data_IF_385876143711
#
_entry.id   IF_385876143711
#
_cell.length_a   1.000
_cell.length_b   1.000
_cell.length_c   1.000
_cell.angle_alpha   90.00
_cell.angle_beta   90.00
_cell.angle_gamma   90.00
#
_symmetry.space_group_name_H-M   'P 1'
#
loop_
_entity.id
_entity.type
_entity.pdbx_description
1 polymer ?
#
# COMPACT_ATOMS: atom_id res chain seq x y z
N UNK A 1 3.54 0.40 6.36
CA UNK A 1 3.33 1.00 5.45
C UNK A 1 1.55 0.36 4.72
N UNK A 2 1.23 1.45 4.46
CA UNK A 2 -0.33 1.06 4.19
C UNK A 2 0.01 0.01 2.72
N UNK A 3 -1.00 -0.88 2.53
CA UNK A 3 -1.04 -1.59 1.58
C UNK A 3 -1.92 -0.75 -0.10
N UNK A 4 -1.84 -0.81 -1.16
CA UNK A 4 -3.32 -0.46 -1.98
C UNK A 4 -4.41 -1.47 -2.48
N UNK A 5 -5.28 -0.63 -2.41
CA UNK A 5 -6.62 -2.12 -2.94
C UNK A 5 -6.32 -1.65 -4.90
N UNK A 6 -6.66 -2.92 -4.65
CA UNK A 6 -6.60 -2.62 -7.05
C UNK A 6 -8.00 -3.93 -6.93
N UNK A 7 -8.25 -3.20 -8.18
CA UNK A 7 -10.09 -4.08 -8.68
C UNK A 7 -9.40 -4.40 -9.91
N UNK A 8 -9.99 -5.87 -10.13
CA UNK A 8 -9.49 -6.71 -11.51
C UNK A 8 -10.94 -7.01 -12.41
N UNK A 9 -11.16 -6.88 -13.12
CA UNK A 9 -12.43 -7.35 -13.86
C UNK A 9 -12.48 -8.86 -14.59
N UNK A 10 -13.56 -9.16 -14.06
CA UNK A 10 -13.68 -10.94 -14.49
C UNK A 10 -15.18 -10.96 -14.97
N UNK A 11 -15.00 -11.83 -15.84
CA UNK A 11 -16.30 -11.84 -16.85
C UNK A 11 -17.13 -13.39 -15.81
N UNK A 12 -16.35 -13.73 -15.26
CA UNK A 12 -16.81 -15.40 -14.60
C UNK A 12 -17.55 -14.69 -12.87
N UNK A 13 -17.61 -13.98 -12.39
CA UNK A 13 -18.63 -12.70 -11.40
C UNK A 13 -19.93 -12.71 -12.22
N UNK A 14 -20.78 -13.12 -11.23
CA UNK A 14 -22.33 -12.27 -11.74
C UNK A 14 -21.95 -10.86 -11.53
N UNK A 15 -23.18 -9.84 -11.76
CA UNK A 15 -23.24 -8.31 -11.81
C UNK A 15 -23.52 -8.56 -10.05
N UNK A 16 -22.72 -7.59 -9.60
CA UNK A 16 -22.49 -6.91 -7.91
C UNK A 16 -22.12 -7.86 -7.34
N UNK A 17 -20.95 -9.04 -7.53
CA UNK A 17 -20.74 -9.89 -7.03
C UNK A 17 -18.79 -9.57 -7.46
N UNK A 18 -18.76 -9.37 -6.07
CA UNK A 18 -16.78 -9.17 -5.37
C UNK A 18 -16.51 -10.63 -5.08
N UNK A 19 -15.05 -10.76 -5.84
CA UNK A 19 -13.82 -12.09 -5.00
C UNK A 19 -12.55 -11.36 -4.68
N UNK A 20 -12.33 -11.71 -3.11
CA UNK A 20 -11.12 -11.46 -3.04
C UNK A 20 -10.35 -12.59 -3.73
N UNK A 21 -9.34 -12.25 -4.51
CA UNK A 21 -8.28 -12.77 -5.02
C UNK A 21 -6.59 -12.56 -4.45
N UNK A 22 -6.65 -11.95 -3.84
CA UNK A 22 -5.48 -11.31 -3.19
C UNK A 22 -6.00 -10.67 -1.46
N UNK A 23 -5.55 -11.04 -0.63
CA UNK A 23 -5.76 -10.39 0.86
C UNK A 23 -4.27 -9.58 0.98
N UNK A 24 -4.88 -7.92 1.03
CA UNK A 24 -3.36 -7.25 1.04
C UNK A 24 -2.92 -7.30 2.49
N UNK A 25 -1.30 -7.07 2.54
CA UNK A 25 -0.72 -6.96 3.48
C UNK A 25 0.32 -5.90 3.67
N UNK A 26 0.24 -5.21 5.00
CA UNK A 26 1.36 -3.61 5.28
C UNK A 26 2.52 -4.55 5.46
N UNK A 27 3.26 -3.28 4.40
CA UNK A 27 4.95 -3.72 4.44
C UNK A 27 5.32 -3.22 5.99
N UNK A 28 6.26 -3.43 6.38
CA UNK A 28 7.34 -2.87 7.45
C UNK A 28 8.31 -1.92 7.29
N UNK A 29 8.97 -0.77 7.64
CA UNK A 29 10.36 -0.33 7.77
C UNK A 29 11.06 -0.18 8.96
N UNK A 30 11.77 -0.17 9.51
CA UNK A 30 13.19 0.27 10.47
C UNK A 30 12.87 1.71 10.39
N UNK A 31 12.87 2.39 11.67
CA UNK A 31 14.10 3.84 11.52
C UNK A 31 14.32 3.61 12.32
N UNK A 32 15.93 3.95 12.06
CA UNK A 32 17.29 4.27 13.03
C UNK A 32 17.80 5.63 13.30
N UNK A 33 17.58 6.03 14.13
CA UNK A 33 18.01 7.36 14.97
C UNK A 33 19.20 7.59 15.56
N UNK A 34 20.21 8.32 15.22
CA UNK A 34 21.25 8.26 16.07
C UNK A 34 21.20 9.61 16.56
N UNK A 35 21.39 9.72 18.03
CA UNK A 35 21.64 11.10 18.58
C UNK A 35 22.67 11.36 19.67
N UNK A 36 22.71 12.30 19.31
CA UNK A 36 24.47 12.79 20.19
C UNK A 36 23.82 12.46 21.83
N UNK A 37 24.99 12.45 22.69
CA UNK A 37 25.40 11.89 23.75
C UNK A 37 26.16 12.68 24.75
N UNK A 38 25.85 13.02 25.60
CA UNK A 38 27.09 14.18 26.42
C UNK A 38 26.82 13.47 28.13
N UNK A 39 28.01 13.21 28.28
CA UNK A 39 28.06 12.25 29.56
C UNK A 39 27.34 11.00 29.74
N UNK A 40 27.44 10.32 28.45
CA UNK A 40 26.66 8.99 28.44
C UNK A 40 24.90 9.23 28.58
N UNK A 41 24.29 10.33 28.60
CA UNK A 41 22.78 10.89 28.45
C UNK A 41 22.95 11.37 27.04
N UNK A 42 21.54 11.03 26.91
CA UNK A 42 21.07 11.16 25.56
C UNK A 42 20.28 12.44 25.62
N UNK A 43 21.05 13.59 24.44
CA UNK A 43 20.18 15.02 24.13
C UNK A 43 19.25 14.78 23.39
N UNK A 44 18.54 16.03 23.08
CA UNK A 44 17.78 15.83 21.86
C UNK A 44 18.36 15.89 20.70
N UNK A 45 19.21 16.37 20.48
CA UNK A 45 20.45 16.62 18.95
C UNK A 45 19.64 15.28 18.21
N UNK A 46 19.05 15.22 17.65
CA UNK A 46 19.50 13.95 16.18
C UNK A 46 20.68 14.46 15.15
N UNK A 47 21.46 13.40 15.10
CA UNK A 47 22.61 13.33 14.34
C UNK A 47 22.44 12.73 12.84
N UNK A 48 21.14 11.48 12.96
CA UNK A 48 20.74 11.01 11.93
C UNK A 48 19.53 10.44 11.94
N UNK A 49 19.04 10.18 10.94
CA UNK A 49 18.01 9.15 10.59
C UNK A 49 17.81 8.41 9.13
N UNK A 50 17.68 7.42 9.47
CA UNK A 50 17.65 6.82 8.55
C UNK A 50 16.36 5.57 8.48
N UNK A 51 15.73 5.49 7.14
CA UNK A 51 14.57 4.78 6.92
C UNK A 51 14.89 3.35 6.26
N UNK A 52 14.41 2.42 6.76
CA UNK A 52 15.25 0.96 5.56
C UNK A 52 13.50 0.61 5.53
N UNK A 53 13.51 -0.04 4.34
CA UNK A 53 12.68 -1.00 3.92
C UNK A 53 12.60 -2.58 4.51
N UNK A 54 11.76 -3.13 4.95
CA UNK A 54 11.97 -4.29 5.96
C UNK A 54 11.34 -5.62 5.11
N UNK A 55 10.07 -5.19 4.52
CA UNK A 55 9.00 -5.80 4.50
C UNK A 55 8.09 -5.25 3.37
N UNK A 56 8.36 -5.18 1.99
CA UNK A 56 7.47 -4.59 1.24
C UNK A 56 6.13 -4.99 1.55
N UNK A 57 4.94 -4.00 0.86
CA UNK A 57 3.44 -4.06 1.30
C UNK A 57 3.07 -4.82 0.24
N UNK A 58 2.18 -5.96 0.21
CA UNK A 58 1.19 -6.65 -1.03
C UNK A 58 -0.10 -5.69 -0.94
N UNK A 59 -0.26 -5.68 -2.33
CA UNK A 59 -1.96 -5.08 -2.50
C UNK A 59 -2.82 -6.21 -2.13
N UNK A 60 -4.24 -5.37 -2.09
CA UNK A 60 -5.47 -6.32 -1.99
C UNK A 60 -5.62 -6.04 -3.45
N UNK A 61 -6.16 -7.66 -3.62
CA UNK A 61 -6.56 -7.98 -5.05
C UNK A 61 -7.95 -8.51 -5.23
N UNK A 62 -9.12 -7.61 -5.71
CA UNK A 62 -10.66 -7.98 -5.62
C UNK A 62 -10.85 -7.82 -6.62
N UNK A 63 -11.57 -9.14 -7.17
CA UNK A 63 -12.39 -9.14 -8.59
C UNK A 63 -13.66 -8.42 -8.26
N UNK A 64 -13.80 -7.77 -9.76
CA UNK A 64 -15.65 -7.23 -9.50
C UNK A 64 -15.88 -8.05 -11.34
N UNK A 65 -17.19 -7.80 -11.16
CA UNK A 65 -17.72 -7.88 -12.84
C UNK A 65 -17.77 -6.79 -13.31
N UNK A 66 -17.11 -6.40 -14.21
CA UNK A 66 -17.65 -4.66 -14.11
C UNK A 66 -17.96 -4.53 -15.77
N UNK A 67 -19.14 -4.19 -16.18
CA UNK A 67 -19.59 -4.28 -17.23
C UNK A 67 -18.23 -3.08 -17.86
N UNK A 68 -17.51 -3.38 -18.99
CA UNK A 68 -17.15 -1.95 -19.53
C UNK A 68 -18.21 -1.24 -20.01
N UNK A 69 -17.73 0.34 -19.21
CA UNK A 69 -18.32 1.71 -19.09
C UNK A 69 -17.26 1.76 -20.07
N UNK A 70 -17.41 1.41 -21.02
CA UNK A 70 -16.84 2.33 -22.90
C UNK A 70 -17.07 3.92 -22.58
N UNK A 71 -16.65 4.40 -21.50
CA UNK A 71 -16.69 5.85 -22.49
C UNK A 71 -16.52 6.34 -23.64
N UNK A 72 -17.82 6.31 -24.46
CA UNK A 72 -17.56 6.86 -25.97
C UNK A 72 -17.86 8.21 -25.22
N UNK A 73 -16.56 8.97 -25.62
CA UNK A 73 -16.27 9.84 -25.86
C UNK A 73 -17.47 10.42 -27.10
N UNK A 74 -18.28 10.97 -26.63
CA UNK A 74 -19.32 11.72 -27.46
C UNK A 74 -19.35 13.50 -27.28
N UNK A 75 -18.24 13.50 -28.02
CA UNK A 75 -18.04 14.76 -28.32
C UNK A 75 -18.74 15.26 -29.56
N UNK A 76 -19.88 15.81 -29.31
CA UNK A 76 -20.56 16.04 -30.25
C UNK A 76 -19.98 18.02 -30.82
#
# INVERSE_FOLDING_TARGET
MPYERLTEVSSDLYTDQTQLKQSGRAGSKTVVKLYQTLDGVKTDKVLSVREENVVASQPEITLSHQYLCTEKTLHS
#
